data_IF_087131492841
#
_entry.id   IF_087131492841
#
_cell.length_a   1.000
_cell.length_b   1.000
_cell.length_c   1.000
_cell.angle_alpha   90.00
_cell.angle_beta   90.00
_cell.angle_gamma   90.00
#
_symmetry.space_group_name_H-M   'P 1'
#
loop_
_entity.id
_entity.type
_entity.pdbx_description
1 polymer ?
#
# COMPACT_ATOMS: atom_id res chain seq x y z
N UNK A 1 -14.60 23.15 20.66
CA UNK A 1 -14.33 22.02 19.66
C UNK A 1 -14.90 20.83 20.61
N UNK A 2 -15.38 19.85 20.04
CA UNK A 2 -15.45 18.64 20.98
C UNK A 2 -14.40 17.81 20.77
N UNK A 3 -13.81 17.12 21.76
CA UNK A 3 -12.99 16.11 22.06
C UNK A 3 -12.73 15.75 20.52
N UNK A 4 -13.75 15.16 20.02
CA UNK A 4 -13.25 13.86 19.10
C UNK A 4 -12.65 14.53 17.71
N UNK A 5 -13.20 16.26 17.44
CA UNK A 5 -12.41 16.84 16.71
C UNK A 5 -11.34 17.23 16.84
N UNK A 6 -11.08 17.73 18.10
CA UNK A 6 -9.19 17.84 17.89
C UNK A 6 -8.28 16.84 18.09
N UNK A 7 -8.86 15.54 18.31
CA UNK A 7 -8.28 14.39 18.16
C UNK A 7 -8.02 14.09 16.87
N UNK A 8 -9.05 14.44 15.82
CA UNK A 8 -9.18 14.24 14.37
C UNK A 8 -8.07 14.88 13.68
N UNK A 9 -8.06 16.39 14.58
CA UNK A 9 -7.42 17.45 13.56
C UNK A 9 -5.78 17.18 14.24
N UNK A 10 -5.69 16.85 15.38
CA UNK A 10 -4.50 16.52 15.09
C UNK A 10 -3.48 15.07 14.65
N UNK A 11 -4.26 13.84 14.60
CA UNK A 11 -4.11 12.71 14.14
C UNK A 11 -3.88 13.34 12.09
N UNK A 12 -4.48 14.10 11.60
CA UNK A 12 -4.10 14.87 10.37
C UNK A 12 -2.62 15.72 10.07
N UNK A 13 -2.17 16.05 11.24
CA UNK A 13 -1.30 17.04 10.85
C UNK A 13 0.09 15.38 10.93
N UNK A 14 -0.05 14.53 11.28
CA UNK A 14 0.88 13.15 10.96
C UNK A 14 1.15 13.17 9.34
N UNK A 15 2.59 13.05 8.84
CA UNK A 15 3.07 12.98 7.86
C UNK A 15 3.26 11.55 7.26
N UNK A 16 2.21 11.41 5.91
CA UNK A 16 2.16 10.19 5.40
C UNK A 16 2.97 10.26 3.66
N UNK A 17 3.57 8.85 3.39
CA UNK A 17 3.84 8.87 1.59
C UNK A 17 2.18 8.16 1.09
N UNK A 18 2.59 8.05 -0.25
CA UNK A 18 1.49 7.12 -0.79
C UNK A 18 1.96 6.74 -1.38
N UNK A 19 1.40 4.74 -1.11
CA UNK A 19 1.98 3.70 -1.87
C UNK A 19 0.53 3.29 -1.99
N UNK A 20 1.09 1.67 -3.21
CA UNK A 20 0.06 1.02 -3.59
C UNK A 20 0.20 -0.54 -3.46
N UNK A 21 -0.70 -0.87 -2.70
CA UNK A 21 -0.02 -2.43 -2.29
C UNK A 21 -0.98 -3.11 -3.04
N UNK A 22 -0.22 -4.31 -3.96
CA UNK A 22 -1.41 -5.03 -4.74
C UNK A 22 -0.94 -6.85 -3.75
N UNK A 23 -1.36 -7.15 -4.12
CA UNK A 23 -1.76 -9.10 -3.90
C UNK A 23 -2.71 -9.71 -4.63
N UNK A 24 -2.25 -11.41 -4.75
CA UNK A 24 -2.98 -12.20 -5.62
C UNK A 24 -4.09 -12.62 -4.67
N UNK A 25 -5.16 -13.11 -5.83
CA UNK A 25 -6.61 -13.45 -5.02
C UNK A 25 -6.67 -14.52 -6.08
N UNK A 26 -7.77 -14.98 -5.43
CA UNK A 26 -8.01 -16.38 -6.31
C UNK A 26 -9.10 -15.69 -7.54
N UNK A 27 -9.77 -14.54 -7.42
CA UNK A 27 -10.51 -13.78 -8.48
C UNK A 27 -9.89 -12.59 -8.54
N UNK A 28 -8.00 -13.04 -8.90
CA UNK A 28 -7.89 -12.61 -9.73
C UNK A 28 -6.60 -10.99 -8.55
N UNK A 29 -5.33 -9.65 -9.20
CA UNK A 29 -5.21 -9.74 -8.03
C UNK A 29 -5.97 -8.32 -8.04
N UNK A 30 -5.58 -7.88 -6.86
CA UNK A 30 -6.10 -6.95 -6.22
C UNK A 30 -4.85 -5.71 -5.64
N UNK A 31 -5.34 -4.72 -5.54
CA UNK A 31 -4.71 -2.79 -5.29
C UNK A 31 -5.56 -2.20 -4.37
N UNK A 32 -4.79 -1.37 -3.65
CA UNK A 32 -5.18 -0.11 -3.13
C UNK A 32 -4.29 0.83 -2.68
N UNK A 33 -4.48 1.90 -3.24
CA UNK A 33 -3.80 2.92 -2.32
C UNK A 33 -3.94 2.92 -1.45
N UNK A 34 -2.84 3.32 0.06
CA UNK A 34 -2.48 3.25 0.89
C UNK A 34 -1.75 4.31 1.40
N UNK A 35 -1.62 4.53 2.95
CA UNK A 35 -0.69 6.09 3.41
C UNK A 35 -0.02 6.00 4.74
N UNK A 36 -0.80 4.21 5.62
CA UNK A 36 -0.32 4.04 6.45
C UNK A 36 0.66 2.89 6.11
N UNK A 37 2.13 3.49 6.12
CA UNK A 37 3.20 2.80 5.69
C UNK A 37 4.48 3.21 6.58
N UNK A 38 5.18 2.18 7.31
CA UNK A 38 6.53 2.78 7.88
C UNK A 38 7.68 1.37 7.63
N UNK A 39 8.87 2.09 7.39
CA UNK A 39 9.54 1.04 7.72
C UNK A 39 9.54 0.70 9.62
N UNK A 40 9.68 -0.48 10.00
CA UNK A 40 9.63 -1.21 11.49
C UNK A 40 11.14 -2.04 11.64
N UNK A 41 12.12 -2.06 10.71
CA UNK A 41 13.56 -2.62 11.56
C UNK A 41 14.52 -2.41 10.57
N UNK A 42 15.80 -2.31 11.06
CA UNK A 42 16.56 -2.10 10.71
C UNK A 42 17.53 -3.54 9.95
N UNK A 43 16.79 -4.75 10.90
CA UNK A 43 17.76 -5.86 10.51
C UNK A 43 16.85 -7.03 11.60
N UNK A 44 16.23 -7.77 10.21
CA UNK A 44 16.20 -7.72 9.16
C UNK A 44 15.16 -6.61 8.79
N UNK A 45 14.94 -6.17 7.41
CA UNK A 45 14.91 -5.31 7.09
C UNK A 45 13.06 -5.75 6.72
N UNK A 46 12.07 -4.68 8.01
CA UNK A 46 10.76 -4.98 8.12
C UNK A 46 9.68 -3.66 7.16
N UNK A 47 9.15 -3.68 7.10
CA UNK A 47 7.82 -3.21 6.85
C UNK A 47 6.47 -3.09 7.28
N UNK A 48 5.81 -2.15 7.90
CA UNK A 48 4.40 -2.21 8.63
C UNK A 48 3.45 -1.58 7.96
N UNK A 49 2.68 -2.14 7.56
CA UNK A 49 1.01 -1.47 6.25
C UNK A 49 -0.46 -1.54 7.24
N UNK A 50 -0.62 -0.43 7.45
CA UNK A 50 -1.78 -0.66 8.25
C UNK A 50 -2.68 -0.64 7.15
N UNK A 51 -3.85 -2.00 6.44
CA UNK A 51 -4.66 -2.22 5.97
C UNK A 51 -6.17 -2.09 6.64
N UNK A 52 -7.42 -1.74 5.99
CA UNK A 52 -8.48 -1.45 6.41
C UNK A 52 -9.11 -3.07 6.24
N UNK A 53 -9.80 -3.56 7.39
CA UNK A 53 -10.44 -5.03 7.29
C UNK A 53 -11.70 -4.78 7.08
N UNK A 54 -12.22 -5.89 6.16
CA UNK A 54 -13.23 -6.15 5.27
C UNK A 54 -13.17 -5.30 3.67
N UNK A 55 -12.03 -4.59 3.48
CA UNK A 55 -11.49 -4.87 2.38
C UNK A 55 -10.80 -5.56 0.97
N UNK A 56 -11.09 -5.90 0.31
CA UNK A 56 -10.37 -6.78 -0.93
C UNK A 56 -9.14 -6.71 -1.04
N UNK A 57 -8.19 -5.72 -0.46
CA UNK A 57 -6.97 -5.42 -0.27
C UNK A 57 -6.71 -6.67 0.34
N UNK A 58 -7.18 -5.99 1.80
CA UNK A 58 -6.74 -6.77 3.30
C UNK A 58 -6.92 -8.29 3.06
N UNK A 59 -7.76 -8.47 2.56
CA UNK A 59 -8.56 -10.31 2.81
C UNK A 59 -7.43 -10.95 1.73
N UNK A 60 -7.13 -10.29 0.55
CA UNK A 60 -5.88 -10.74 -0.26
C UNK A 60 -4.66 -10.90 0.14
N UNK A 61 -4.40 -9.85 1.26
CA UNK A 61 -3.08 -9.70 1.57
C UNK A 61 -2.96 -11.16 2.66
N UNK A 62 -4.28 -10.66 3.58
CA UNK A 62 -4.18 -12.04 4.35
C UNK A 62 -4.26 -13.33 4.07
N UNK A 63 -4.77 -13.37 3.12
CA UNK A 63 -4.89 -15.05 2.06
C UNK A 63 -3.56 -15.09 1.70
N UNK A 64 -3.01 -14.62 1.22
CA UNK A 64 -1.62 -14.80 0.23
C UNK A 64 -0.39 -14.42 1.18
N UNK A 65 -0.53 -13.97 2.57
CA UNK A 65 0.83 -13.29 3.26
C UNK A 65 1.70 -13.13 2.81
N UNK A 66 1.63 -12.18 1.63
CA UNK A 66 2.48 -12.09 0.81
C UNK A 66 1.76 -10.34 -0.17
N UNK A 67 2.65 -9.23 -0.08
CA UNK A 67 1.92 -8.32 -1.30
C UNK A 67 3.39 -7.15 -1.66
N UNK A 68 3.21 -7.25 -3.05
CA UNK A 68 3.67 -6.10 -3.41
C UNK A 68 3.42 -4.12 -2.98
N UNK A 69 4.76 -3.82 -2.19
CA UNK A 69 4.43 -2.04 -1.73
C UNK A 69 4.90 -1.06 -2.74
N UNK A 70 4.46 -0.61 -3.59
CA UNK A 70 4.55 0.04 -4.63
C UNK A 70 4.81 2.25 -3.93
N UNK A 71 6.02 2.85 -4.72
CA UNK A 71 5.79 4.02 -3.97
C UNK A 71 5.45 4.88 -4.81
N UNK A 72 4.57 5.84 -4.94
CA UNK A 72 3.71 6.83 -5.73
C UNK A 72 4.76 8.02 -5.82
N UNK A 73 5.24 8.14 -6.71
CA UNK A 73 5.94 9.20 -7.63
C UNK A 73 4.96 10.97 -7.46
N UNK A 74 5.61 12.04 -7.55
CA UNK A 74 4.93 13.20 -6.98
C UNK A 74 4.32 13.48 -8.24
N UNK A 75 4.56 12.95 -9.53
CA UNK A 75 3.69 13.15 -10.49
C UNK A 75 2.97 12.04 -11.08
N UNK A 76 2.71 11.52 -9.91
CA UNK A 76 1.40 9.96 -10.29
C UNK A 76 0.36 10.27 -9.22
N UNK A 77 -0.36 11.01 -9.00
CA UNK A 77 -1.44 11.73 -8.68
C UNK A 77 -2.37 10.51 -9.73
N UNK A 78 -2.56 10.26 -10.74
CA UNK A 78 -3.77 9.59 -10.95
C UNK A 78 -3.32 8.25 -10.90
N UNK A 79 -1.84 7.57 -10.93
CA UNK A 79 -1.80 6.45 -10.82
C UNK A 79 -2.24 6.36 -9.38
N UNK A 80 -2.33 7.02 -8.01
CA UNK A 80 -2.67 6.86 -7.04
C UNK A 80 -4.06 6.87 -7.32
N UNK A 81 -4.70 7.78 -7.75
CA UNK A 81 -6.06 8.17 -7.71
C UNK A 81 -6.75 6.49 -8.20
N UNK A 82 -6.09 6.10 -9.31
CA UNK A 82 -6.78 4.68 -9.94
C UNK A 82 -7.06 3.57 -8.84
N UNK A 83 -6.69 3.73 -7.93
CA UNK A 83 -6.61 2.62 -6.65
C UNK A 83 -7.49 2.89 -5.61
N UNK A 84 -7.86 3.81 -5.50
CA UNK A 84 -8.85 4.35 -4.15
C UNK A 84 -10.36 3.60 -4.34
N UNK A 85 -10.59 2.96 -5.07
CA UNK A 85 -11.81 2.24 -4.84
C UNK A 85 -11.60 0.65 -5.62
N UNK A 86 -12.46 -0.09 -5.26
CA UNK A 86 -11.91 -1.85 -5.69
C UNK A 86 -12.02 -1.94 -7.20
N UNK A 87 -10.81 -2.15 -7.62
CA UNK A 87 -10.15 -2.11 -9.13
C UNK A 87 -10.83 -3.08 -9.88
N UNK A 88 -11.01 -3.28 -11.40
CA UNK A 88 -11.50 -4.51 -11.86
C UNK A 88 -9.77 -4.98 -12.49
N UNK A 89 -9.53 -6.01 -12.44
CA UNK A 89 -8.34 -6.93 -13.31
C UNK A 89 -8.88 -7.76 -14.01
N UNK A 90 -7.13 -7.88 -15.13
CA UNK A 90 -7.64 -9.07 -16.37
C UNK A 90 -6.06 -9.54 -15.85
N UNK A 91 -6.14 -10.57 -16.73
CA UNK A 91 -4.37 -11.09 -16.88
C UNK A 91 -3.57 -10.28 -17.10
N UNK A 92 -3.24 -9.06 -17.72
CA UNK A 92 -2.36 -7.97 -17.70
C UNK A 92 -2.34 -6.70 -17.12
N UNK A 93 -3.35 -6.56 -16.70
CA UNK A 93 -3.71 -4.98 -15.81
C UNK A 93 -4.37 -4.73 -14.68
N UNK A 94 -4.74 -4.00 -13.60
CA UNK A 94 -4.86 -3.68 -12.72
C UNK A 94 -5.68 -2.42 -12.87
N UNK A 95 -6.99 -1.71 -13.00
CA UNK A 95 -7.49 -0.40 -13.31
C UNK A 95 -6.88 0.41 -14.38
N UNK A 96 -5.95 -0.52 -15.35
CA UNK A 96 -5.39 -0.17 -16.41
C UNK A 96 -4.29 0.23 -16.48
N UNK A 97 -3.51 -0.48 -15.60
CA UNK A 97 -2.46 -0.05 -15.20
C UNK A 97 -1.44 -1.87 -15.48
N UNK A 98 -0.62 -2.12 -16.32
CA UNK A 98 0.04 -3.16 -16.13
C UNK A 98 0.63 -3.87 -15.03
N UNK A 99 0.89 -5.07 -14.91
CA UNK A 99 1.81 -5.68 -13.72
C UNK A 99 2.34 -6.92 -14.62
N UNK A 100 3.41 -7.13 -13.67
CA UNK A 100 4.14 -8.40 -13.40
C UNK A 100 3.81 -9.27 -12.34
N UNK A 101 3.51 -10.96 -12.58
CA UNK A 101 4.02 -11.52 -11.25
C UNK A 101 5.46 -11.91 -10.76
N UNK A 102 5.89 -11.70 -9.93
CA UNK A 102 6.92 -12.77 -9.43
C UNK A 102 7.02 -14.11 -9.29
N UNK A 103 8.13 -14.33 -9.36
CA UNK A 103 7.78 -15.69 -9.53
C UNK A 103 7.60 -16.21 -8.45
N UNK A 104 7.13 -15.77 -6.86
CA UNK A 104 5.82 -15.88 -5.65
C UNK A 104 5.07 -15.40 -6.19
N UNK A 105 4.26 -15.39 -7.08
CA UNK A 105 3.13 -14.71 -7.52
C UNK A 105 2.72 -13.51 -7.38
N UNK A 106 3.66 -12.73 -7.02
CA UNK A 106 3.07 -11.11 -6.25
C UNK A 106 2.91 -10.07 -7.69
N UNK A 107 1.60 -9.68 -7.95
CA UNK A 107 1.76 -8.59 -9.02
C UNK A 107 2.66 -7.50 -8.63
N UNK A 108 3.19 -7.05 -9.48
CA UNK A 108 4.02 -6.05 -9.51
C UNK A 108 3.43 -4.83 -10.37
N UNK A 109 3.42 -3.52 -10.15
CA UNK A 109 2.90 -2.39 -11.40
C UNK A 109 3.83 -2.03 -11.58
N UNK A 110 4.54 -1.51 -13.01
CA UNK A 110 5.51 -1.15 -13.45
C UNK A 110 5.47 0.23 -13.73
N UNK A 111 4.21 1.01 -13.15
CA UNK A 111 4.42 2.75 -13.38
C UNK A 111 4.53 3.35 -11.75
N UNK A 112 4.75 2.44 -11.26
CA UNK A 112 5.42 3.17 -9.67
C UNK A 112 7.08 3.22 -9.88
N UNK A 113 7.39 4.43 -8.93
CA UNK A 113 8.60 5.04 -9.27
C UNK A 113 9.61 3.62 -8.30
N UNK A 114 9.14 3.09 -7.68
CA UNK A 114 10.07 1.98 -7.09
C UNK A 114 8.73 0.65 -6.44
N UNK A 115 9.28 -0.63 -6.09
CA UNK A 115 8.97 -1.51 -5.24
C UNK A 115 9.29 -2.17 -4.84
N UNK A 116 8.67 -3.07 -3.34
CA UNK A 116 8.87 -3.61 -2.74
C UNK A 116 8.01 -4.69 -2.72
N UNK A 117 8.81 -6.15 -2.57
CA UNK A 117 7.99 -7.50 -2.64
C UNK A 117 8.14 -8.11 -0.90
N UNK A 118 6.85 -8.16 -0.41
CA UNK A 118 7.06 -8.64 0.89
C UNK A 118 6.40 -9.69 1.31
N UNK A 119 7.18 -10.25 2.51
CA UNK A 119 6.26 -11.59 3.04
C UNK A 119 5.63 -11.36 4.37
N UNK A 120 4.66 -11.41 4.42
CA UNK A 120 4.06 -11.21 5.69
C UNK A 120 4.41 -12.14 6.95
N UNK A 121 4.80 -11.56 7.93
CA UNK A 121 5.42 -12.43 8.88
C UNK A 121 4.37 -12.44 10.70
N UNK A 122 3.48 -10.94 10.42
CA UNK A 122 2.74 -11.25 11.86
C UNK A 122 1.95 -9.84 10.88
N UNK A 123 0.77 -10.24 11.57
CA UNK A 123 -1.01 -9.31 11.55
C UNK A 123 -1.17 -8.89 13.01
N UNK A 124 -1.04 -7.32 13.35
CA UNK A 124 -1.25 -6.71 14.51
C UNK A 124 -2.48 -6.16 14.92
N UNK A 125 -2.77 -5.57 15.52
CA UNK A 125 -4.01 -4.67 16.20
C UNK A 125 -5.86 -5.21 15.72
N UNK A 126 -5.80 -6.32 16.25
CA UNK A 126 -7.39 -6.96 16.74
C UNK A 126 -8.18 -6.64 17.14
N UNK A 127 -8.26 -5.58 17.70
CA UNK A 127 -8.94 -4.09 18.47
C UNK A 127 -9.88 -3.20 17.39
N UNK A 128 -8.33 -3.10 16.76
CA UNK A 128 -8.94 -1.76 15.70
C UNK A 128 -9.25 -1.98 14.77
N UNK A 129 -10.11 -1.59 13.91
CA UNK A 129 -10.63 -1.62 12.16
C UNK A 129 -9.63 -1.39 10.91
N UNK A 130 -8.34 -1.62 11.34
CA UNK A 130 -6.94 -1.70 10.58
C UNK A 130 -6.09 -2.93 10.77
N UNK A 131 -5.99 -3.99 10.30
CA UNK A 131 -4.74 -4.56 10.54
C UNK A 131 -3.76 -4.37 10.21
N UNK A 132 -2.60 -4.44 11.01
CA UNK A 132 -0.84 -4.21 10.28
C UNK A 132 -0.19 -5.07 10.41
N UNK A 133 -0.29 -5.20 9.23
CA UNK A 133 0.91 -6.49 8.41
C UNK A 133 2.58 -5.97 8.48
N UNK A 134 3.29 -6.91 9.63
CA UNK A 134 5.04 -6.80 9.07
C UNK A 134 5.01 -7.82 8.58
N UNK A 135 5.98 -7.08 7.82
CA UNK A 135 6.40 -8.13 6.58
C UNK A 135 7.90 -7.65 6.12
N UNK A 136 8.38 -8.96 6.20
CA UNK A 136 9.53 -8.92 5.48
C UNK A 136 9.98 -8.44 3.96
N UNK A 137 10.78 -7.80 4.30
CA UNK A 137 11.31 -7.75 2.47
C UNK A 137 12.56 -8.51 2.05
N UNK A 138 11.96 -8.78 0.85
CA UNK A 138 12.06 -10.25 0.28
C UNK A 138 13.23 -9.73 -0.60
N UNK A 139 12.38 -8.59 -1.88
CA UNK A 139 13.24 -7.91 -3.03
C UNK A 139 12.80 -6.61 -3.19
N UNK A 140 13.32 -6.01 -4.21
CA UNK A 140 12.71 -4.40 -4.22
C UNK A 140 13.92 -3.70 -5.64
N UNK A 141 13.04 -2.74 -6.44
CA UNK A 141 13.52 -2.48 -7.37
C UNK A 141 13.39 -0.62 -7.24
N UNK A 142 14.19 0.37 -7.76
CA UNK A 142 14.09 1.41 -8.27
C UNK A 142 13.79 1.77 -10.19
N UNK A 143 12.31 1.80 -10.16
CA UNK A 143 12.12 2.28 -11.56
C UNK A 143 12.15 3.49 -12.17
N UNK A 144 12.31 4.01 -11.13
CA UNK A 144 12.81 5.68 -11.79
C UNK A 144 13.87 6.37 -11.08
N UNK A 145 15.13 6.31 -11.17
CA UNK A 145 15.95 6.77 -10.76
C UNK A 145 15.91 8.21 -10.11
N UNK A 146 15.84 8.55 -9.08
CA UNK A 146 16.18 10.28 -8.96
C UNK A 146 14.62 11.24 -8.61
N UNK A 147 13.42 10.35 -8.91
CA UNK A 147 12.48 10.29 -8.85
C UNK A 147 12.23 10.85 -7.29
N UNK A 148 11.15 11.61 -6.67
CA UNK A 148 10.62 11.94 -5.48
C UNK A 148 9.23 11.00 -5.08
N UNK A 149 8.99 10.54 -4.16
CA UNK A 149 7.67 10.36 -3.39
C UNK A 149 6.97 11.41 -3.18
N UNK A 150 5.43 11.15 -3.28
CA UNK A 150 4.33 11.65 -3.06
C UNK A 150 4.22 11.70 -1.57
N UNK A 151 4.12 12.66 -1.41
CA UNK A 151 3.68 12.93 0.19
C UNK A 151 1.66 13.04 0.21
N UNK A 152 1.25 12.52 1.18
CA UNK A 152 -0.30 12.49 1.48
C UNK A 152 -0.53 14.18 1.88
N UNK A 153 0.22 14.81 2.22
CA UNK A 153 -0.22 16.06 2.35
C UNK A 153 0.36 17.17 1.48
N UNK A 154 1.18 16.64 -0.04
CA UNK A 154 1.27 17.43 -1.25
C UNK A 154 0.12 16.94 -1.92
N UNK A 155 -0.93 16.85 -1.69
CA UNK A 155 -2.47 16.64 -2.38
C UNK A 155 -3.75 16.82 -1.51
N UNK A 156 -5.03 16.93 -2.28
CA UNK A 156 -5.43 17.12 -1.39
C UNK A 156 -6.89 16.12 -0.58
N UNK A 157 -6.38 15.20 -0.45
CA UNK A 157 -6.21 13.63 -0.32
C UNK A 157 -6.56 13.51 1.34
N UNK A 158 -7.07 13.05 1.99
CA UNK A 158 -7.39 12.76 3.49
C UNK A 158 -7.56 11.46 3.74
N UNK A 159 -6.84 10.51 4.69
CA UNK A 159 -7.15 10.04 5.63
C UNK A 159 -6.60 9.42 6.89
N UNK A 160 -7.31 8.98 7.78
CA UNK A 160 -7.16 9.07 9.00
C UNK A 160 -7.57 10.44 9.80
N UNK A 161 -7.64 10.18 10.78
CA UNK A 161 -8.43 11.55 11.54
C UNK A 161 -9.63 11.55 12.26
#
# INVERSE_FOLDING_TARGET
MAEGETIRNILRLFNYGLFVVTSASPDGPRAATVSWVMQASFEPKLVAVGLRKGTAIYEAVRAAQQFGLHVVGQEQTDFARAFFRVSQSNAEQIAGFRYNLTPRGVPLLGTAIAWLECEVIEEANGQGDHGIFIARILDGDIQVPGAQALALHDTMWHYGG
#
